data_IF_453391003767
#
_entry.id   IF_453391003767
#
_cell.length_a   1.000
_cell.length_b   1.000
_cell.length_c   1.000
_cell.angle_alpha   90.00
_cell.angle_beta   90.00
_cell.angle_gamma   90.00
#
_symmetry.space_group_name_H-M   'P 1'
#
loop_
_entity.id
_entity.type
_entity.pdbx_description
1 polymer ?
#
# COMPACT_ATOMS: atom_id res chain seq x y z
N UNK A 1 5.27 -22.44 -28.20
CA UNK A 1 6.39 -21.95 -28.86
C UNK A 1 6.34 -23.69 -29.37
N UNK A 2 6.42 -23.85 -30.36
CA UNK A 2 6.28 -24.76 -31.87
C UNK A 2 7.25 -25.83 -31.86
N UNK A 3 7.76 -27.11 -31.37
CA UNK A 3 8.83 -27.71 -31.49
C UNK A 3 8.82 -28.07 -33.00
N UNK A 4 9.80 -27.59 -33.89
CA UNK A 4 9.84 -28.60 -35.03
C UNK A 4 10.47 -29.38 -35.37
N UNK A 5 10.07 -31.01 -36.24
CA UNK A 5 10.89 -32.17 -36.17
C UNK A 5 11.75 -32.61 -37.70
N UNK A 6 12.38 -33.03 -37.39
CA UNK A 6 13.23 -33.78 -38.74
C UNK A 6 12.26 -34.18 -39.95
N UNK A 7 11.80 -35.00 -39.72
CA UNK A 7 10.58 -35.88 -40.46
C UNK A 7 9.73 -35.33 -40.81
N UNK A 8 9.86 -33.35 -40.65
CA UNK A 8 8.70 -32.56 -41.13
C UNK A 8 9.38 -31.95 -42.84
N UNK A 9 10.37 -31.83 -42.78
CA UNK A 9 11.67 -31.65 -43.90
C UNK A 9 12.06 -32.35 -44.50
N UNK A 10 12.32 -33.61 -43.72
CA UNK A 10 13.02 -34.95 -44.67
C UNK A 10 12.61 -36.29 -44.41
N UNK A 11 12.67 -37.21 -45.21
CA UNK A 11 12.62 -38.26 -45.59
C UNK A 11 13.26 -38.98 -44.63
N UNK A 12 13.13 -38.91 -43.12
CA UNK A 12 13.68 -39.53 -42.26
C UNK A 12 12.62 -39.88 -40.54
N UNK A 13 12.76 -40.60 -40.14
CA UNK A 13 11.83 -41.45 -39.60
C UNK A 13 12.26 -40.87 -37.82
N UNK A 14 12.76 -39.77 -37.37
CA UNK A 14 13.39 -39.11 -36.94
C UNK A 14 12.73 -38.06 -36.21
N UNK A 15 12.20 -37.44 -35.00
CA UNK A 15 12.08 -38.21 -34.06
C UNK A 15 11.56 -39.73 -34.12
N UNK A 16 11.94 -40.76 -33.53
CA UNK A 16 11.31 -42.62 -33.64
C UNK A 16 9.63 -42.03 -33.14
N UNK A 17 8.69 -42.83 -33.44
CA UNK A 17 7.44 -42.53 -33.53
C UNK A 17 6.60 -42.79 -31.42
N UNK A 18 7.64 -43.29 -30.68
CA UNK A 18 7.63 -43.15 -29.55
C UNK A 18 7.89 -41.94 -29.08
N UNK A 19 8.87 -41.15 -29.36
CA UNK A 19 9.07 -39.65 -29.07
C UNK A 19 8.56 -38.50 -29.88
N UNK A 20 7.71 -39.50 -30.75
CA UNK A 20 6.91 -38.42 -31.79
C UNK A 20 5.39 -37.85 -31.16
N UNK A 21 5.41 -39.08 -31.09
CA UNK A 21 3.56 -39.67 -30.01
C UNK A 21 3.55 -38.52 -28.75
N UNK A 22 4.50 -38.64 -28.13
CA UNK A 22 4.78 -37.50 -26.70
C UNK A 22 5.26 -35.91 -26.88
N UNK A 23 5.53 -35.55 -28.57
CA UNK A 23 6.22 -34.27 -28.23
C UNK A 23 5.14 -32.93 -28.17
N UNK A 24 3.87 -33.49 -28.60
CA UNK A 24 2.68 -32.77 -27.81
C UNK A 24 2.86 -32.21 -26.40
N UNK A 25 2.71 -33.19 -25.86
CA UNK A 25 2.59 -33.56 -24.50
C UNK A 25 3.47 -32.41 -24.31
N UNK A 26 5.13 -32.42 -24.58
CA UNK A 26 6.56 -31.97 -23.95
C UNK A 26 6.47 -31.00 -24.35
N UNK A 27 6.05 -30.20 -25.36
CA UNK A 27 5.94 -28.71 -26.00
C UNK A 27 4.80 -28.08 -25.15
N UNK A 28 3.38 -28.50 -24.54
CA UNK A 28 2.55 -28.35 -23.29
C UNK A 28 3.27 -28.05 -22.69
N UNK A 29 4.06 -29.02 -21.92
CA UNK A 29 4.60 -28.54 -20.45
C UNK A 29 6.11 -27.47 -20.52
N UNK A 30 6.69 -27.54 -21.57
CA UNK A 30 7.97 -26.34 -22.05
C UNK A 30 7.31 -25.12 -22.38
N UNK A 31 5.79 -25.12 -22.80
CA UNK A 31 5.14 -23.94 -23.08
C UNK A 31 4.55 -23.47 -21.67
N UNK A 32 4.12 -24.53 -20.84
CA UNK A 32 3.57 -24.32 -19.49
C UNK A 32 4.78 -23.32 -18.64
N UNK A 33 5.97 -24.32 -18.53
CA UNK A 33 6.96 -23.88 -17.66
C UNK A 33 7.74 -22.75 -18.05
N UNK A 34 7.67 -22.10 -19.37
CA UNK A 34 8.14 -20.73 -19.78
C UNK A 34 7.06 -19.77 -20.01
N UNK A 35 5.72 -20.36 -20.19
CA UNK A 35 4.36 -19.83 -19.68
C UNK A 35 4.21 -19.07 -17.97
N UNK A 36 5.25 -19.61 -17.52
CA UNK A 36 5.12 -19.99 -15.67
C UNK A 36 5.39 -18.89 -15.22
N UNK A 37 4.60 -17.83 -15.42
CA UNK A 37 4.82 -16.76 -14.77
C UNK A 37 3.14 -16.10 -15.15
N UNK A 38 2.48 -16.10 -14.28
CA UNK A 38 0.91 -15.34 -14.63
C UNK A 38 1.23 -13.91 -14.71
N UNK A 39 1.11 -13.67 -16.38
CA UNK A 39 1.52 -12.03 -16.84
C UNK A 39 0.17 -11.49 -17.79
N UNK A 40 -0.89 -11.28 -17.01
CA UNK A 40 -1.88 -10.31 -17.71
C UNK A 40 -2.65 -9.27 -17.17
N UNK A 41 -3.11 -8.26 -17.82
CA UNK A 41 -3.02 -7.72 -18.48
C UNK A 41 -2.18 -6.07 -18.47
N UNK A 42 -1.93 -5.78 -19.67
CA UNK A 42 -0.87 -4.68 -19.28
C UNK A 42 -1.80 -3.86 -19.69
N UNK A 43 -2.21 -2.43 -19.01
CA UNK A 43 -2.69 -0.94 -18.99
C UNK A 43 -1.64 -0.25 -18.84
N UNK A 44 -1.16 0.21 -19.44
CA UNK A 44 -0.05 1.09 -19.91
C UNK A 44 0.62 2.04 -18.90
N UNK A 45 0.67 1.55 -17.77
CA UNK A 45 1.50 2.38 -16.57
C UNK A 45 2.15 1.53 -16.02
N UNK A 46 3.89 1.80 -16.08
CA UNK A 46 4.78 1.31 -15.27
C UNK A 46 4.32 1.08 -13.72
N UNK A 47 3.25 0.58 -13.16
CA UNK A 47 3.39 0.74 -11.58
C UNK A 47 4.32 -0.17 -10.65
N UNK A 48 4.95 0.26 -10.17
CA UNK A 48 6.16 -0.10 -9.54
C UNK A 48 4.78 -0.02 -7.90
N UNK A 49 4.74 -1.94 -7.53
CA UNK A 49 4.56 -2.39 -6.15
C UNK A 49 5.25 -2.03 -4.90
N UNK A 50 5.49 -1.19 -3.90
CA UNK A 50 6.55 -0.76 -2.97
C UNK A 50 6.20 -1.76 -1.81
N UNK A 51 7.04 -2.49 -1.58
CA UNK A 51 7.04 -3.61 0.01
C UNK A 51 7.84 -2.85 1.49
N UNK A 52 6.81 -2.01 2.02
CA UNK A 52 7.31 -1.35 3.00
C UNK A 52 6.58 -1.55 4.22
N UNK A 53 7.18 -1.08 5.76
CA UNK A 53 6.07 -1.16 7.31
C UNK A 53 5.11 0.17 6.90
N UNK A 54 6.03 0.94 6.62
CA UNK A 54 4.82 2.30 6.00
C UNK A 54 5.03 2.83 4.63
N UNK A 55 4.26 3.60 4.27
CA UNK A 55 5.15 4.54 3.46
C UNK A 55 6.01 5.53 3.26
N UNK A 56 6.02 6.37 4.44
CA UNK A 56 6.84 7.23 4.83
C UNK A 56 7.75 7.08 5.17
N UNK A 57 7.85 5.74 6.11
CA UNK A 57 9.37 4.79 6.19
C UNK A 57 10.03 4.38 4.60
N UNK A 58 11.25 5.27 3.75
CA UNK A 58 11.34 4.87 3.00
C UNK A 58 12.83 3.92 3.30
N UNK A 59 13.21 3.88 4.24
CA UNK A 59 14.07 2.61 4.74
C UNK A 59 13.92 1.53 5.32
N UNK A 60 12.62 1.47 5.24
CA UNK A 60 12.02 -0.09 5.37
C UNK A 60 11.69 -0.87 4.28
N UNK A 61 12.24 -0.45 3.11
CA UNK A 61 11.54 -0.78 2.28
C UNK A 61 12.50 -2.17 1.57
N UNK A 62 11.41 -3.38 1.98
CA UNK A 62 12.43 -4.79 1.39
C UNK A 62 12.36 -4.71 -0.32
N UNK A 63 11.76 -4.52 -0.76
CA UNK A 63 11.87 -4.36 -2.25
C UNK A 63 10.44 -3.92 -3.47
N UNK A 64 10.87 -3.34 -4.48
CA UNK A 64 9.97 -2.53 -5.53
C UNK A 64 9.95 -3.64 -6.76
N UNK A 65 8.43 -3.86 -7.06
CA UNK A 65 8.33 -5.18 -8.11
C UNK A 65 7.62 -4.54 -8.99
N UNK A 66 7.50 -5.07 -10.34
CA UNK A 66 6.81 -4.87 -11.21
C UNK A 66 5.27 -5.82 -11.37
N UNK A 67 5.33 -6.70 -10.67
CA UNK A 67 4.57 -7.77 -10.37
C UNK A 67 4.11 -7.81 -9.25
N UNK A 68 2.64 -7.48 -9.30
CA UNK A 68 2.19 -7.36 -7.67
C UNK A 68 1.69 -8.91 -6.64
N UNK A 69 2.01 -9.80 -7.75
CA UNK A 69 2.11 -11.25 -7.03
C UNK A 69 3.45 -11.30 -6.15
N UNK A 70 4.76 -10.99 -6.89
CA UNK A 70 5.94 -10.93 -6.50
C UNK A 70 5.94 -9.89 -4.92
N UNK A 71 5.21 -9.01 -5.05
CA UNK A 71 5.33 -8.01 -3.93
C UNK A 71 4.24 -8.98 -2.83
N UNK A 72 3.20 -9.55 -3.20
CA UNK A 72 2.62 -10.43 -2.19
C UNK A 72 3.38 -11.62 -1.53
N UNK A 73 4.34 -12.05 -2.31
CA UNK A 73 4.42 -13.17 -1.97
C UNK A 73 5.68 -12.51 -0.66
N UNK A 74 6.65 -11.75 -1.11
CA UNK A 74 7.29 -10.88 -0.35
C UNK A 74 6.82 -10.58 1.08
N UNK A 75 5.25 -10.00 1.08
CA UNK A 75 4.46 -9.44 2.29
C UNK A 75 4.29 -10.90 2.73
N UNK A 76 4.05 -11.75 2.40
CA UNK A 76 3.72 -13.04 3.19
C UNK A 76 4.61 -13.44 4.00
N UNK A 77 5.88 -13.57 3.25
CA UNK A 77 7.28 -13.94 4.19
C UNK A 77 7.65 -13.35 5.30
N UNK A 78 7.21 -11.75 4.68
CA UNK A 78 7.44 -11.01 6.04
C UNK A 78 6.00 -10.23 6.98
N UNK A 79 5.43 -10.90 8.01
CA UNK A 79 5.00 -10.63 8.79
C UNK A 79 4.64 -8.99 9.26
N UNK A 80 4.14 -8.11 9.15
CA UNK A 80 3.88 -6.50 9.46
C UNK A 80 4.12 -5.24 8.15
N UNK A 81 4.53 -6.11 6.90
CA UNK A 81 4.70 -5.21 5.83
C UNK A 81 3.40 -5.33 5.26
N UNK A 82 3.71 -4.19 4.51
CA UNK A 82 2.56 -4.34 3.47
C UNK A 82 2.98 -3.73 1.65
N UNK A 83 2.10 -4.12 0.42
CA UNK A 83 2.22 -3.63 -0.76
C UNK A 83 1.84 -2.39 -1.11
N UNK A 84 2.50 -1.35 -1.23
CA UNK A 84 2.06 0.22 -1.67
C UNK A 84 2.22 0.65 -3.38
N UNK A 85 1.17 0.77 -3.74
CA UNK A 85 1.11 1.47 -4.74
C UNK A 85 2.04 3.02 -5.27
N UNK A 86 2.59 3.41 -6.54
CA UNK A 86 3.32 4.84 -6.92
C UNK A 86 2.68 5.88 -5.54
N UNK A 87 1.12 6.09 -5.56
CA UNK A 87 0.67 7.24 -4.53
C UNK A 87 0.97 6.94 -2.92
N UNK A 88 1.12 5.67 -2.65
CA UNK A 88 1.55 5.48 -1.54
C UNK A 88 0.07 4.83 -0.76
N UNK A 89 -0.56 4.12 -1.57
CA UNK A 89 -1.75 3.51 -0.69
C UNK A 89 -1.33 1.83 -0.89
N UNK A 90 -1.71 1.68 0.53
CA UNK A 90 -1.52 0.43 0.46
C UNK A 90 -2.68 -0.49 -0.23
N UNK A 91 -2.41 -1.95 -0.70
CA UNK A 91 -2.83 -2.15 -1.45
C UNK A 91 -3.04 -4.02 -1.21
N UNK A 92 -2.23 -4.50 -0.17
CA UNK A 92 -2.55 -5.86 0.24
C UNK A 92 -0.89 -5.70 1.60
N UNK A 93 -1.67 -6.70 2.46
CA UNK A 93 -0.73 -6.87 3.86
C UNK A 93 -1.38 -5.83 4.68
N UNK A 94 -0.85 -6.21 6.20
CA UNK A 94 -0.90 -5.22 7.25
C UNK A 94 0.09 -4.37 7.32
N UNK A 95 -0.33 -2.89 6.60
CA UNK A 95 0.68 -2.04 6.75
C UNK A 95 0.60 -1.56 8.25
N UNK A 96 1.89 -1.32 8.76
CA UNK A 96 1.84 -0.84 10.77
C UNK A 96 1.64 0.42 10.52
N UNK A 97 1.03 1.17 10.24
CA UNK A 97 0.72 2.69 10.65
C UNK A 97 1.95 3.07 12.00
N UNK A 98 2.43 3.35 11.67
CA UNK A 98 3.02 4.35 12.51
C UNK A 98 2.64 4.44 13.67
N UNK A 99 2.68 3.71 14.81
CA UNK A 99 1.67 4.30 16.22
C UNK A 99 2.19 5.44 16.88
N UNK A 100 1.51 6.25 16.32
CA UNK A 100 1.23 7.39 16.90
C UNK A 100 1.31 7.84 18.68
N UNK A 101 2.25 7.96 19.20
CA UNK A 101 2.56 8.03 20.71
C UNK A 101 1.68 9.05 21.01
N UNK A 102 0.72 9.09 21.75
CA UNK A 102 -0.42 10.44 22.04
C UNK A 102 0.19 11.38 22.74
N UNK A 103 0.71 12.42 22.68
CA UNK A 103 1.03 13.42 23.82
C UNK A 103 0.48 14.64 24.01
N UNK A 104 0.46 15.55 24.90
CA UNK A 104 -0.48 16.94 25.56
C UNK A 104 -0.06 17.82 24.85
N UNK A 105 -0.96 18.85 24.39
CA UNK A 105 -0.75 20.15 24.06
C UNK A 105 -1.71 21.32 24.80
N UNK A 106 -1.11 21.98 24.88
CA UNK A 106 -1.94 23.37 25.40
C UNK A 106 -2.42 24.26 24.64
N UNK A 107 -3.85 24.06 24.51
CA UNK A 107 -4.40 25.59 23.76
C UNK A 107 -4.62 26.89 24.03
N UNK A 108 -4.49 27.81 23.65
CA UNK A 108 -4.27 29.31 23.93
C UNK A 108 -5.27 30.15 23.56
N UNK A 109 -6.31 30.03 23.26
CA UNK A 109 -7.50 30.83 22.40
C UNK A 109 -8.99 29.88 23.57
N UNK A 110 -10.05 31.18 23.60
CA UNK A 110 -10.77 30.21 24.26
C UNK A 110 -11.62 29.79 23.50
N UNK A 111 -11.68 29.31 22.18
CA UNK A 111 -12.94 29.60 21.22
C UNK A 111 -12.51 28.55 19.61
N UNK A 112 -11.48 27.66 20.32
CA UNK A 112 -10.92 27.03 19.52
C UNK A 112 -11.90 25.97 18.89
N UNK A 113 -11.99 26.14 17.57
CA UNK A 113 -13.73 25.13 16.72
C UNK A 113 -13.07 23.64 17.13
N UNK A 114 -13.84 22.78 17.18
CA UNK A 114 -13.57 21.20 16.85
C UNK A 114 -14.40 21.33 15.74
N UNK A 115 -13.65 20.27 14.80
CA UNK A 115 -13.95 20.05 13.51
C UNK A 115 -14.05 18.39 13.06
N UNK A 116 -15.14 17.64 12.04
CA UNK A 116 -15.18 16.53 11.99
C UNK A 116 -14.31 16.16 11.33
N UNK A 117 -13.23 16.73 10.79
CA UNK A 117 -11.83 15.92 9.43
C UNK A 117 -11.11 17.36 10.39
N UNK A 118 -9.39 16.93 9.47
CA UNK A 118 -8.42 17.82 9.25
C UNK A 118 -8.90 18.54 8.24
N UNK A 119 -9.21 19.89 8.69
CA UNK A 119 -9.25 20.83 7.42
C UNK A 119 -10.43 22.17 7.82
N UNK A 120 -10.40 22.69 7.39
CA UNK A 120 -11.77 24.38 7.76
C UNK A 120 -12.76 23.74 6.52
N UNK A 121 -12.46 23.06 5.79
CA UNK A 121 -13.11 22.32 4.72
C UNK A 121 -14.47 21.86 4.93
N UNK A 122 -14.22 20.64 6.71
CA UNK A 122 -15.07 20.18 7.14
C UNK A 122 -15.85 20.78 8.44
N UNK A 123 -16.93 20.36 8.42
CA UNK A 123 -18.15 20.78 9.13
C UNK A 123 -17.55 21.08 10.99
N UNK A 124 -17.87 21.94 11.58
CA UNK A 124 -17.76 21.80 13.09
C UNK A 124 -18.64 20.96 13.60
N UNK A 125 -18.07 20.30 14.76
CA UNK A 125 -19.00 19.88 15.68
C UNK A 125 -19.71 20.59 16.63
N UNK A 126 -20.15 21.58 16.67
CA UNK A 126 -20.53 22.75 17.16
C UNK A 126 -20.26 22.89 18.52
N UNK A 127 -19.12 22.32 19.23
CA UNK A 127 -18.71 22.20 20.32
C UNK A 127 -16.79 22.76 19.90
N UNK A 128 -16.11 23.76 20.91
CA UNK A 128 -14.89 24.24 20.96
C UNK A 128 -14.17 23.52 21.90
N UNK A 129 -12.79 23.65 22.16
CA UNK A 129 -11.78 23.42 23.42
C UNK A 129 -12.03 24.42 24.38
N UNK A 130 -11.50 25.49 24.18
CA UNK A 130 -11.62 26.27 25.01
C UNK A 130 -9.96 25.89 25.44
N UNK A 131 -9.58 26.74 26.25
CA UNK A 131 -7.91 27.12 27.00
C UNK A 131 -7.75 26.00 27.64
N UNK A 132 -6.96 24.74 27.80
CA UNK A 132 -6.63 23.75 28.35
C UNK A 132 -5.34 22.91 27.74
N UNK A 133 -5.78 21.79 28.81
CA UNK A 133 -4.25 20.51 28.22
C UNK A 133 -5.06 19.33 27.72
N UNK A 134 -4.73 18.83 26.62
CA UNK A 134 -5.43 18.08 26.03
C UNK A 134 -4.51 16.67 25.34
N UNK A 135 -4.97 15.86 25.07
CA UNK A 135 -4.63 14.79 24.40
C UNK A 135 -4.15 14.87 23.01
N UNK A 136 -3.38 14.53 22.20
CA UNK A 136 -3.57 14.57 20.73
C UNK A 136 -3.63 12.74 20.13
N UNK A 137 -4.10 11.95 19.62
CA UNK A 137 -3.44 10.67 19.19
C UNK A 137 -3.16 10.28 18.07
N UNK A 138 -3.60 11.40 16.66
CA UNK A 138 -3.75 11.37 15.69
C UNK A 138 -3.43 13.07 15.09
N UNK A 139 -2.06 12.42 14.15
CA UNK A 139 -2.17 13.94 13.44
C UNK A 139 -2.56 14.11 11.90
N UNK A 140 -3.16 15.26 11.25
CA UNK A 140 -3.15 14.87 9.51
C UNK A 140 -2.90 16.07 9.12
N UNK A 141 -2.73 16.09 7.98
CA UNK A 141 -2.36 17.72 7.16
C UNK A 141 -3.70 17.65 6.55
N UNK A 142 -4.12 19.12 6.44
CA UNK A 142 -5.29 19.61 6.27
C UNK A 142 -5.23 21.04 5.94
N UNK A 143 -6.49 21.56 5.48
CA UNK A 143 -6.93 22.92 4.91
C UNK A 143 -6.83 23.70 5.94
N UNK A 144 -6.25 25.01 6.30
CA UNK A 144 -6.45 26.03 7.05
C UNK A 144 -5.69 26.13 8.68
N UNK A 145 -4.79 25.08 8.49
CA UNK A 145 -3.56 24.84 9.36
C UNK A 145 -2.36 24.28 8.87
N UNK A 146 -1.27 24.10 10.00
CA UNK A 146 0.20 23.39 9.39
C UNK A 146 -0.16 22.20 9.80
N UNK A 147 -0.78 21.88 11.04
CA UNK A 147 -1.03 20.58 11.19
C UNK A 147 -2.57 20.09 11.72
N UNK A 148 -3.36 19.16 11.78
CA UNK A 148 -4.46 18.77 12.54
C UNK A 148 -4.50 18.24 13.69
N UNK A 149 -4.58 17.88 14.92
CA UNK A 149 -4.39 16.91 15.72
C UNK A 149 -6.20 16.58 16.07
N UNK A 150 -6.00 15.20 16.74
CA UNK A 150 -7.39 14.37 16.63
C UNK A 150 -7.35 14.27 18.22
N UNK A 151 -8.32 14.87 18.91
CA UNK A 151 -8.55 14.79 20.65
C UNK A 151 -8.73 13.27 20.76
N UNK A 152 -8.57 13.38 22.13
CA UNK A 152 -8.42 11.95 22.72
C UNK A 152 -10.41 11.51 22.78
N UNK A 153 -10.95 12.13 23.34
CA UNK A 153 -12.05 11.85 23.36
C UNK A 153 -13.13 12.00 22.27
N UNK A 154 -12.40 12.18 21.05
CA UNK A 154 -13.08 11.37 19.72
C UNK A 154 -12.62 11.07 18.82
N UNK A 155 -11.77 10.07 19.53
CA UNK A 155 -10.69 9.05 18.82
C UNK A 155 -11.61 8.23 18.29
N UNK A 156 -12.43 7.54 18.58
CA UNK A 156 -13.62 6.77 18.50
C UNK A 156 -14.59 7.31 17.28
N UNK A 157 -14.75 8.59 17.03
CA UNK A 157 -15.70 8.48 16.10
C UNK A 157 -14.28 9.51 14.72
N UNK A 158 -13.57 9.40 15.30
CA UNK A 158 -12.28 10.72 14.35
C UNK A 158 -12.90 11.87 13.59
N UNK A 159 -13.77 12.42 14.85
CA UNK A 159 -14.84 13.44 14.30
C UNK A 159 -14.50 14.86 15.37
N UNK A 160 -13.30 14.76 15.40
CA UNK A 160 -12.43 15.92 16.87
C UNK A 160 -11.34 16.72 16.69
N UNK A 161 -11.00 17.44 15.17
CA UNK A 161 -9.72 17.98 15.39
C UNK A 161 -9.87 18.95 15.16
N UNK A 162 -8.50 19.79 15.88
CA UNK A 162 -8.09 20.72 16.30
C UNK A 162 -6.99 21.32 15.13
N UNK A 163 -6.91 22.51 14.99
CA UNK A 163 -5.60 22.87 14.47
C UNK A 163 -4.96 23.24 15.66
N UNK A 164 -3.63 22.77 15.14
CA UNK A 164 -2.70 22.82 16.17
C UNK A 164 -1.48 23.94 15.99
N UNK A 165 -1.42 24.79 15.27
CA UNK A 165 -1.03 26.18 15.11
C UNK A 165 -1.17 27.10 16.41
N UNK A 166 -2.77 26.69 16.95
CA UNK A 166 -3.33 27.42 18.25
C UNK A 166 -2.87 26.32 19.68
N UNK A 167 -2.07 25.68 19.31
CA UNK A 167 -1.86 24.73 20.27
C UNK A 167 -0.15 24.39 20.67
N UNK A 168 0.53 24.68 21.84
CA UNK A 168 2.09 24.23 22.10
C UNK A 168 2.05 22.43 23.01
N UNK A 169 2.69 21.71 22.20
CA UNK A 169 3.18 20.98 23.20
C UNK A 169 3.65 20.78 24.29
N UNK A 170 3.70 19.94 25.18
CA UNK A 170 3.95 20.03 26.59
C UNK A 170 4.97 18.94 27.02
#
# INVERSE_FOLDING_TARGET
>A
MVITVHRWFANKSCPGDWLYARLGDLAAKVTAALGGSQQEPATGKTVWYRVRKTWADSKSQLGAYKVLANAKAKVDANPAYAVFDENGKAIYGTATTASFAPYLVSVTIDNLNIRKGPGTNYGTVGKFTGKGCFTIVEEASGQGASKWGLLKSYADGRDGWISLDFAARI
#
